data_IF_023960490772
#
_entry.id   IF_023960490772
#
_cell.length_a   1.000
_cell.length_b   1.000
_cell.length_c   1.000
_cell.angle_alpha   90.00
_cell.angle_beta   90.00
_cell.angle_gamma   90.00
#
_symmetry.space_group_name_H-M   'P 1'
#
loop_
_entity.id
_entity.type
_entity.pdbx_description
1 polymer ?
#
# COMPACT_ATOMS: atom_id res chain seq x y z
N UNK A 1 9.63 -8.34 -23.72
CA UNK A 1 9.57 -6.71 -24.41
C UNK A 1 9.40 -5.75 -23.28
N UNK A 2 9.96 -5.41 -23.63
CA UNK A 2 9.80 -4.00 -22.15
C UNK A 2 8.88 -3.00 -22.18
N UNK A 3 7.89 -2.67 -21.45
CA UNK A 3 6.65 -2.26 -21.79
C UNK A 3 7.59 -0.94 -20.76
N UNK A 4 7.96 -0.10 -21.39
CA UNK A 4 8.43 1.75 -20.69
C UNK A 4 7.36 2.20 -20.33
N UNK A 5 6.45 2.43 -19.27
CA UNK A 5 5.60 2.79 -18.85
C UNK A 5 6.65 3.83 -18.55
N UNK A 6 6.55 5.11 -19.36
CA UNK A 6 6.88 6.46 -19.23
C UNK A 6 5.54 7.11 -18.75
N UNK A 7 5.24 6.83 -17.00
CA UNK A 7 4.61 7.81 -16.13
C UNK A 7 5.41 8.44 -15.63
N UNK A 8 6.01 9.29 -16.05
CA UNK A 8 6.54 10.56 -15.36
C UNK A 8 5.84 11.78 -14.63
N UNK A 9 4.99 10.63 -13.84
CA UNK A 9 3.64 11.48 -13.11
C UNK A 9 3.61 11.61 -11.75
N UNK A 10 4.06 12.23 -11.00
CA UNK A 10 3.74 12.14 -8.95
C UNK A 10 2.02 12.53 -9.32
N UNK A 11 1.24 11.60 -9.05
CA UNK A 11 -0.32 12.37 -8.28
C UNK A 11 -0.12 12.10 -7.25
N UNK A 12 0.19 13.43 -6.63
CA UNK A 12 -0.28 13.63 -5.48
C UNK A 12 -1.82 14.35 -5.44
N UNK A 13 -2.61 13.55 -4.66
CA UNK A 13 -3.92 13.85 -4.25
C UNK A 13 -3.77 14.34 -3.20
N UNK A 14 -4.90 15.58 -2.79
CA UNK A 14 -4.68 16.27 -1.23
C UNK A 14 -6.32 16.25 -1.15
N UNK A 15 -6.84 15.69 0.30
CA UNK A 15 -8.22 15.64 0.23
C UNK A 15 -8.13 16.09 1.99
N UNK A 16 -8.69 17.19 1.89
CA UNK A 16 -8.75 18.10 3.30
C UNK A 16 -7.46 18.08 4.32
N UNK A 17 -6.80 17.32 4.92
CA UNK A 17 -6.07 17.03 5.98
C UNK A 17 -4.65 15.64 5.31
N UNK A 18 -5.45 15.55 4.44
CA UNK A 18 -4.43 14.17 3.69
C UNK A 18 -4.17 14.11 2.91
N UNK A 19 -2.89 13.91 2.71
CA UNK A 19 -2.24 13.10 1.08
C UNK A 19 -2.00 11.77 0.86
N UNK A 20 -2.57 11.36 -0.42
CA UNK A 20 -2.28 10.45 -1.06
C UNK A 20 -1.29 10.66 -2.29
N UNK A 21 0.01 9.62 -2.28
CA UNK A 21 0.74 9.52 -3.41
C UNK A 21 0.65 8.41 -4.03
N UNK A 22 0.02 8.45 -5.22
CA UNK A 22 0.21 7.64 -5.98
C UNK A 22 1.17 7.69 -7.17
N UNK A 23 2.80 7.14 -7.29
CA UNK A 23 3.58 6.75 -8.11
C UNK A 23 4.74 5.87 -8.07
N UNK A 24 4.64 5.04 -9.20
CA UNK A 24 4.91 3.54 -9.00
C UNK A 24 6.66 3.69 -9.05
N UNK A 25 7.67 5.15 -9.04
CA UNK A 25 8.87 5.23 -8.93
C UNK A 25 8.70 5.92 -7.68
N UNK A 26 8.04 6.81 -7.19
CA UNK A 26 7.93 7.11 -5.66
C UNK A 26 8.15 6.47 -5.15
N UNK A 27 7.00 5.29 -4.83
CA UNK A 27 7.23 4.14 -4.10
C UNK A 27 8.23 3.77 -3.99
N UNK A 28 8.63 3.15 -4.75
CA UNK A 28 10.05 2.41 -4.52
C UNK A 28 11.18 3.67 -4.00
N UNK A 29 11.36 4.93 -4.43
CA UNK A 29 12.48 5.45 -3.91
C UNK A 29 11.78 5.81 -2.40
N UNK A 30 10.91 6.30 -1.75
CA UNK A 30 10.63 6.33 -0.41
C UNK A 30 10.41 4.98 0.28
N UNK A 31 9.82 4.08 -0.36
CA UNK A 31 9.78 2.51 0.26
C UNK A 31 11.37 1.68 0.16
N UNK A 32 12.14 1.39 -0.86
CA UNK A 32 12.97 0.88 -1.27
C UNK A 32 14.08 1.24 -0.71
N UNK A 33 14.54 2.80 -1.06
CA UNK A 33 15.99 3.19 -1.21
C UNK A 33 15.68 4.42 0.01
N UNK A 34 15.15 4.25 1.10
CA UNK A 34 15.00 5.28 2.09
C UNK A 34 15.55 6.71 1.82
N UNK A 35 14.74 6.94 0.63
CA UNK A 35 15.02 8.51 -0.08
C UNK A 35 14.55 9.38 1.13
N UNK A 36 15.51 9.68 2.34
CA UNK A 36 14.55 10.35 3.23
C UNK A 36 14.71 12.37 3.01
N UNK A 37 15.10 12.28 1.40
CA UNK A 37 14.79 13.58 0.81
C UNK A 37 13.30 14.15 1.21
N UNK A 38 12.83 13.06 -0.15
CA UNK A 38 11.23 13.41 -0.33
C UNK A 38 10.70 13.10 0.68
N UNK A 39 10.90 12.05 1.49
CA UNK A 39 9.64 12.18 2.56
C UNK A 39 9.84 12.99 3.55
N UNK A 40 11.16 13.44 3.79
CA UNK A 40 11.67 14.56 5.33
C UNK A 40 10.67 15.72 4.46
N UNK A 41 10.61 16.18 2.70
CA UNK A 41 10.24 16.94 2.19
C UNK A 41 8.31 17.39 2.36
N UNK A 42 8.25 16.13 2.23
CA UNK A 42 6.33 15.78 2.11
C UNK A 42 6.26 16.09 3.70
N UNK A 43 6.95 15.45 4.63
CA UNK A 43 6.67 15.80 6.27
C UNK A 43 6.58 17.57 6.46
N UNK A 44 8.12 18.11 5.75
CA UNK A 44 8.24 19.54 6.06
C UNK A 44 6.66 20.25 5.60
N UNK A 45 6.02 19.94 4.26
CA UNK A 45 5.26 20.50 4.06
C UNK A 45 4.13 20.20 4.13
N UNK A 46 3.74 19.19 4.95
CA UNK A 46 2.67 18.69 5.92
C UNK A 46 2.61 18.26 6.87
N UNK A 47 2.67 18.76 8.08
CA UNK A 47 3.76 18.34 9.57
C UNK A 47 2.35 17.42 10.18
N UNK A 48 1.14 17.84 10.15
CA UNK A 48 -0.05 17.52 10.50
C UNK A 48 -0.84 16.85 9.91
N UNK A 49 -0.31 16.27 8.39
CA UNK A 49 -1.45 15.40 7.49
C UNK A 49 -0.80 14.00 7.74
N UNK A 50 -1.87 13.07 7.35
CA UNK A 50 -1.63 11.79 7.20
C UNK A 50 -1.05 11.41 5.85
N UNK A 51 -0.23 11.14 5.49
CA UNK A 51 0.40 10.70 4.21
C UNK A 51 0.65 8.90 4.32
N UNK A 52 -0.26 8.85 3.30
CA UNK A 52 -0.19 7.43 3.16
C UNK A 52 0.55 6.94 1.16
N UNK A 53 0.98 5.95 1.76
CA UNK A 53 2.12 5.52 0.27
C UNK A 53 1.36 4.03 0.26
N UNK A 54 0.60 3.78 -0.83
CA UNK A 54 -0.10 2.60 -0.70
C UNK A 54 0.71 1.47 -2.53
N UNK A 55 0.39 0.49 -2.19
CA UNK A 55 1.38 -0.33 -3.61
C UNK A 55 0.50 -1.71 -3.07
N UNK A 56 0.19 -1.94 -4.84
CA UNK A 56 -0.55 -3.29 -5.09
C UNK A 56 -0.39 -3.65 -6.45
N UNK A 57 1.10 -3.92 -6.74
CA UNK A 57 0.94 -4.50 -8.79
C UNK A 57 2.49 -5.18 -8.30
N UNK A 58 1.87 -6.43 -9.36
CA UNK A 58 3.01 -7.13 -9.83
C UNK A 58 4.25 -7.49 -8.50
N UNK A 59 3.52 -8.76 -7.73
CA UNK A 59 4.41 -9.49 -6.92
C UNK A 59 5.12 -8.41 -5.81
N UNK A 60 4.00 -7.13 -5.92
CA UNK A 60 4.48 -6.02 -4.72
C UNK A 60 3.43 -5.66 -3.96
N UNK A 61 3.32 -6.19 -2.70
CA UNK A 61 1.92 -5.31 -2.00
C UNK A 61 2.80 -4.67 -0.84
N UNK A 62 2.94 -3.78 -0.33
CA UNK A 62 3.47 -2.56 0.52
C UNK A 62 2.46 -1.45 0.66
N UNK A 63 2.95 -0.37 2.18
CA UNK A 63 2.33 0.42 2.52
C UNK A 63 3.33 0.98 3.59
N UNK A 64 3.05 2.35 4.10
CA UNK A 64 3.77 3.52 4.64
C UNK A 64 2.69 4.61 4.67
N UNK A 65 2.16 4.35 6.56
CA UNK A 65 1.64 5.26 7.13
C UNK A 65 2.71 6.02 7.76
N UNK A 66 2.62 7.53 7.28
CA UNK A 66 2.75 8.46 8.16
C UNK A 66 1.82 9.40 8.99
N UNK A 67 2.08 9.59 10.07
CA UNK A 67 0.76 10.71 10.71
C UNK A 67 1.45 11.12 11.43
N UNK A 68 1.40 12.93 11.57
CA UNK A 68 1.47 13.83 12.39
C UNK A 68 3.65 14.10 11.88
N UNK A 69 3.82 13.63 11.08
CA UNK A 69 5.30 13.88 10.52
C UNK A 69 5.95 12.36 11.32
N UNK A 70 5.45 11.51 11.89
CA UNK A 70 6.13 10.25 12.21
C UNK A 70 5.30 9.10 11.36
N UNK A 71 6.62 8.03 10.92
CA UNK A 71 6.01 6.88 10.24
C UNK A 71 5.60 5.68 11.47
N UNK A 72 4.08 5.66 11.45
CA UNK A 72 3.86 5.07 12.21
C UNK A 72 3.66 3.30 12.29
N UNK A 73 3.60 3.16 10.45
CA UNK A 73 3.49 2.02 10.16
C UNK A 73 4.35 1.25 8.64
N UNK A 74 5.51 0.75 8.73
CA UNK A 74 5.90 0.33 7.21
C UNK A 74 5.71 -0.96 7.00
N UNK A 75 4.87 -1.48 5.87
CA UNK A 75 5.02 -2.69 5.66
C UNK A 75 5.70 -2.86 4.16
N UNK A 76 7.03 -3.41 3.92
CA UNK A 76 7.34 -3.82 2.60
C UNK A 76 7.46 -5.33 2.44
N UNK A 77 6.55 -5.81 1.64
CA UNK A 77 6.43 -7.43 0.90
C UNK A 77 6.70 -7.62 -0.71
N UNK A 78 7.94 -7.84 -1.10
CA UNK A 78 8.57 -8.16 -2.51
C UNK A 78 8.65 -10.31 -2.19
N UNK A 79 8.71 -10.42 -3.30
CA UNK A 79 9.43 -11.76 -3.48
C UNK A 79 10.74 -11.55 -2.92
N UNK A 80 11.38 -10.64 -2.67
CA UNK A 80 13.03 -10.62 -2.50
C UNK A 80 13.03 -10.60 -0.90
N UNK A 81 12.25 -9.47 -0.77
CA UNK A 81 12.75 -8.99 0.44
C UNK A 81 11.66 -8.49 1.52
N UNK A 82 11.66 -8.45 2.89
CA UNK A 82 10.37 -8.17 3.83
C UNK A 82 10.68 -7.04 4.64
N UNK A 83 10.06 -5.79 5.11
CA UNK A 83 10.13 -5.18 5.90
C UNK A 83 8.73 -4.93 7.00
N UNK A 84 8.81 -4.96 8.21
CA UNK A 84 7.61 -5.12 8.97
C UNK A 84 7.61 -4.07 10.14
N UNK A 85 7.40 -2.70 10.35
CA UNK A 85 7.70 -1.67 11.54
C UNK A 85 6.79 -1.33 12.04
N UNK A 86 6.70 -1.35 13.04
CA UNK A 86 5.28 -0.53 13.75
C UNK A 86 4.23 -1.04 14.15
N UNK A 87 3.48 -0.66 14.63
CA UNK A 87 1.90 -1.33 15.52
C UNK A 87 1.02 -2.21 13.67
N UNK A 88 0.48 -3.13 13.63
CA UNK A 88 -0.32 -3.89 12.81
C UNK A 88 -1.44 -2.54 12.96
N UNK A 89 -2.29 -2.14 12.37
CA UNK A 89 -3.61 -1.18 12.04
C UNK A 89 -4.79 -1.96 12.18
N UNK A 90 -5.63 -1.24 12.49
CA UNK A 90 -7.02 -1.94 12.67
C UNK A 90 -6.95 -2.99 11.12
N UNK A 91 -6.99 -1.70 10.46
CA UNK A 91 -7.19 -2.21 8.73
C UNK A 91 -6.05 -3.77 8.83
N UNK A 92 -5.55 -3.75 8.85
CA UNK A 92 -4.27 -5.30 9.12
C UNK A 92 -5.05 -6.87 9.75
N UNK A 93 -5.54 -6.30 11.10
CA UNK A 93 -6.62 -7.30 11.81
C UNK A 93 -7.53 -7.74 10.96
N UNK A 94 -8.48 -6.37 10.49
CA UNK A 94 -9.62 -7.18 9.71
C UNK A 94 -9.22 -7.97 8.85
N UNK A 95 -8.42 -7.49 7.57
CA UNK A 95 -7.72 -8.29 6.68
C UNK A 95 -7.43 -9.68 6.97
N UNK A 96 -6.76 -9.88 8.02
CA UNK A 96 -6.27 -11.01 8.50
C UNK A 96 -6.78 -12.00 9.15
N UNK A 97 -8.33 -11.06 9.85
CA UNK A 97 -9.15 -11.74 9.91
C UNK A 97 -10.15 -12.39 9.22
N UNK A 98 -10.47 -11.79 8.16
CA UNK A 98 -10.99 -12.17 6.75
C UNK A 98 -10.30 -13.17 6.00
N UNK A 99 -9.22 -12.61 5.97
CA UNK A 99 -7.97 -13.97 4.94
C UNK A 99 -8.37 -15.52 5.67
N UNK A 100 -8.38 -14.90 6.81
CA UNK A 100 -7.84 -16.51 7.73
C UNK A 100 -8.71 -17.69 7.67
N UNK A 101 -10.13 -16.75 6.96
CA UNK A 101 -11.15 -17.69 7.24
C UNK A 101 -11.62 -18.11 5.96
N UNK A 102 -11.46 -17.12 4.59
CA UNK A 102 -11.70 -17.83 3.52
C UNK A 102 -10.98 -18.63 3.30
N UNK A 103 -12.06 -20.20 2.87
CA UNK A 103 -11.32 -21.24 2.46
C UNK A 103 -10.57 -21.60 0.78
N UNK A 104 -10.97 -20.53 0.09
CA UNK A 104 -10.26 -20.41 -1.04
C UNK A 104 -8.83 -19.91 -1.29
N UNK A 105 -8.74 -19.32 -0.03
CA UNK A 105 -7.24 -18.56 0.09
C UNK A 105 -6.38 -19.54 0.56
N UNK A 106 -7.00 -20.01 1.56
CA UNK A 106 -6.80 -21.01 2.42
C UNK A 106 -6.04 -22.29 1.66
N UNK A 107 -6.75 -22.62 1.29
CA UNK A 107 -6.47 -23.53 -0.16
C UNK A 107 -5.23 -23.32 -0.85
N UNK A 108 -5.32 -22.41 -1.69
CA UNK A 108 -4.33 -21.96 -2.16
C UNK A 108 -2.80 -21.74 -1.78
N UNK A 109 -3.38 -21.31 -0.67
CA UNK A 109 -1.59 -21.27 0.23
C UNK A 109 -1.20 -22.85 0.50
N UNK A 110 -1.94 -23.62 0.97
CA UNK A 110 -1.64 -25.04 0.96
C UNK A 110 -0.88 -25.52 -0.03
N UNK A 111 -1.77 -25.56 -1.45
CA UNK A 111 -0.94 -25.92 -2.47
C UNK A 111 0.22 -25.00 -2.90
N UNK A 112 0.23 -23.79 -3.25
CA UNK A 112 1.37 -23.21 -3.21
C UNK A 112 2.57 -23.66 -2.39
N UNK A 113 2.04 -24.07 -1.01
CA UNK A 113 3.26 -24.58 0.13
C UNK A 113 3.64 -26.06 -0.25
N UNK A 114 2.71 -26.77 -1.04
CA UNK A 114 2.97 -28.40 -1.77
C UNK A 114 3.66 -27.44 -2.85
N UNK A 115 3.75 -26.97 -3.38
CA UNK A 115 4.21 -26.96 -4.85
C UNK A 115 5.40 -26.61 -4.72
N UNK A 116 6.30 -25.81 -3.27
CA UNK A 116 7.40 -25.26 -2.91
C UNK A 116 7.75 -23.22 -3.85
N UNK A 117 6.01 -23.24 -4.03
CA UNK A 117 5.96 -22.03 -5.26
C UNK A 117 6.03 -20.74 -3.89
N UNK A 118 5.82 -21.48 -2.53
CA UNK A 118 6.20 -19.75 -2.01
C UNK A 118 5.19 -20.86 -0.58
N UNK A 119 5.66 -20.43 0.89
CA UNK A 119 5.69 -20.86 1.95
C UNK A 119 3.94 -20.85 2.08
N UNK A 120 3.32 -21.11 3.07
CA UNK A 120 2.03 -20.80 3.60
C UNK A 120 1.83 -19.69 3.82
N UNK A 121 2.31 -19.49 5.22
CA UNK A 121 2.65 -17.89 5.71
C UNK A 121 2.83 -16.87 5.36
N UNK A 122 3.86 -16.65 4.26
CA UNK A 122 4.11 -15.74 3.15
C UNK A 122 3.12 -15.60 2.00
N UNK A 123 2.30 -16.70 1.66
CA UNK A 123 1.22 -16.55 0.64
C UNK A 123 0.01 -15.75 1.58
N UNK A 124 -0.20 -16.28 3.08
CA UNK A 124 -1.22 -15.66 3.86
C UNK A 124 -0.38 -14.29 3.94
N UNK A 125 0.63 -13.92 4.30
CA UNK A 125 1.00 -12.60 4.73
C UNK A 125 0.77 -11.31 2.99
N UNK A 126 0.95 -11.99 1.93
CA UNK A 126 1.11 -11.17 1.02
C UNK A 126 -0.55 -11.12 0.38
N UNK A 127 -1.38 -12.32 0.49
CA UNK A 127 -2.95 -11.92 0.31
C UNK A 127 -3.51 -10.40 1.26
N UNK A 128 -2.77 -10.64 2.98
CA UNK A 128 -3.56 -9.63 3.98
C UNK A 128 -2.70 -8.41 3.76
N UNK A 129 -1.58 -8.70 3.51
CA UNK A 129 -1.15 -6.96 2.37
C UNK A 129 -1.63 -6.14 1.49
N UNK A 130 -2.35 -7.00 0.34
CA UNK A 130 -2.71 -6.67 -0.84
C UNK A 130 -4.49 -6.15 -0.27
N UNK A 131 -4.98 -6.99 0.35
CA UNK A 131 -6.42 -6.53 0.98
C UNK A 131 -6.12 -5.45 2.11
N UNK A 132 -5.04 -5.17 2.93
CA UNK A 132 -4.62 -3.94 3.45
C UNK A 132 -4.50 -2.68 2.67
N UNK A 133 -4.04 -2.82 1.56
CA UNK A 133 -3.52 -1.93 0.85
C UNK A 133 -5.42 -1.60 0.48
N UNK A 134 -5.85 -2.31 0.18
CA UNK A 134 -7.49 -1.57 -0.57
C UNK A 134 -8.20 -1.60 0.36
N UNK A 135 -8.37 -2.25 1.92
CA UNK A 135 -8.96 -1.64 2.87
C UNK A 135 -8.41 -0.01 2.96
N UNK A 136 -7.34 0.44 3.59
CA UNK A 136 -6.70 1.58 4.06
C UNK A 136 -7.32 2.27 2.74
N UNK A 137 -7.64 2.38 1.25
CA UNK A 137 -8.16 3.52 0.82
C UNK A 137 -9.44 4.00 0.83
N UNK A 138 -10.16 3.41 2.11
CA UNK A 138 -11.32 3.82 2.77
C UNK A 138 -11.10 4.89 3.35
N UNK A 139 -10.25 4.98 3.76
CA UNK A 139 -9.83 6.56 4.83
C UNK A 139 -9.62 7.64 3.72
N UNK A 140 -10.02 7.49 2.52
CA UNK A 140 -9.97 8.41 1.05
C UNK A 140 -10.42 8.59 0.82
N UNK A 141 -11.88 7.19 0.10
CA UNK A 141 -12.26 7.27 -0.78
C UNK A 141 -13.81 6.98 -0.39
N UNK A 142 -14.17 6.86 0.64
CA UNK A 142 -15.22 6.27 1.33
C UNK A 142 -15.60 4.62 1.20
N UNK A 143 -15.09 4.04 -0.04
CA UNK A 143 -15.01 3.04 0.11
C UNK A 143 -13.57 2.53 -0.59
N UNK A 144 -13.99 0.96 -0.06
CA UNK A 144 -12.37 0.48 -1.05
C UNK A 144 -12.17 0.42 -2.57
N UNK A 145 -11.42 0.59 -2.99
CA UNK A 145 -11.15 0.64 -4.38
C UNK A 145 -11.14 -0.93 -5.38
N UNK A 146 -11.17 -2.07 -4.03
CA UNK A 146 -11.68 -3.37 -5.14
C UNK A 146 -12.98 -3.49 -4.44
N UNK A 147 -13.86 -2.99 -4.20
CA UNK A 147 -15.45 -2.91 -3.93
C UNK A 147 -15.77 -3.26 -5.34
N UNK A 148 -17.21 -3.75 -5.40
CA UNK A 148 -18.03 -3.92 -6.69
C UNK A 148 -18.46 -2.64 -6.82
N UNK A 149 -18.93 -1.93 -5.54
CA UNK A 149 -19.44 -0.25 -6.04
C UNK A 149 -17.92 0.83 -6.74
N UNK A 150 -17.22 0.63 -6.65
CA UNK A 150 -16.02 0.91 -6.78
C UNK A 150 -15.61 2.31 -5.93
N UNK A 151 -14.71 2.82 -6.02
CA UNK A 151 -14.53 4.38 -5.17
C UNK A 151 -14.43 5.30 -6.17
N UNK A 152 -15.07 6.37 -5.06
CA UNK A 152 -14.99 8.07 -6.13
C UNK A 152 -13.81 8.48 -6.14
N UNK A 153 -12.95 7.99 -6.85
CA UNK A 153 -11.63 8.65 -8.02
C UNK A 153 -12.23 10.22 -8.23
N UNK A 154 -12.81 10.38 -8.82
CA UNK A 154 -13.24 11.16 -9.83
C UNK A 154 -13.05 12.49 -8.34
N UNK A 155 -13.35 12.43 -6.63
CA UNK A 155 -13.46 13.44 -6.12
C UNK A 155 -11.75 13.88 -5.73
N UNK A 156 -11.32 13.26 -6.05
CA UNK A 156 -9.56 13.45 -6.29
C UNK A 156 -9.02 14.80 -7.17
N UNK A 157 -9.46 16.09 -6.81
CA UNK A 157 -8.15 16.82 -7.56
C UNK A 157 -6.61 16.98 -7.20
N UNK A 158 -6.46 16.34 -8.05
CA UNK A 158 -5.07 15.58 -8.83
C UNK A 158 -4.39 17.13 -8.87
N UNK A 159 -3.83 17.41 -8.06
CA UNK A 159 -2.39 18.47 -8.64
C UNK A 159 -1.19 18.15 -8.91
N UNK A 160 -1.24 18.24 -10.41
CA UNK A 160 0.31 17.78 -10.76
C UNK A 160 1.24 18.69 -10.18
N UNK A 161 2.46 18.28 -10.45
CA UNK A 161 3.56 19.63 -9.85
C UNK A 161 4.53 19.07 -10.73
N UNK A 162 5.27 19.86 -12.06
CA UNK A 162 5.79 20.19 -12.97
C UNK A 162 7.42 20.29 -12.55
#
# INVERSE_FOLDING_TARGET
>A
MQAQNNMTGLSIGKLDDKIIIVSPQLIFDILENDNQVLKNNLIKLFPDSEIAILVSAYNVNSYSIIQNGNEIRKKILTDSFKINIGQKLPEEIQCYNRTIKDEFILESAKEASKNGEKNFDDFIDFNVTEETVFELTKRYFSNSINSPEGSNFTAIKMTYYN
#
